data_IF_405118903296
#
_entry.id   IF_405118903296
#
_cell.length_a   1.000
_cell.length_b   1.000
_cell.length_c   1.000
_cell.angle_alpha   90.00
_cell.angle_beta   90.00
_cell.angle_gamma   90.00
#
_symmetry.space_group_name_H-M   'P 1'
#
loop_
_entity.id
_entity.type
_entity.pdbx_description
1 polymer ?
#
# COMPACT_ATOMS: atom_id res chain seq x y z
N UNK A 1 -15.26 -21.07 0.36
CA UNK A 1 -15.45 -19.34 0.31
C UNK A 1 -15.91 -18.58 -1.05
N UNK A 2 -16.50 -17.64 -1.14
CA UNK A 2 -16.92 -16.94 -1.84
C UNK A 2 -15.99 -15.99 -2.92
N UNK A 3 -16.46 -15.22 -4.03
CA UNK A 3 -15.73 -14.41 -4.62
C UNK A 3 -15.06 -13.09 -3.64
N UNK A 4 -16.21 -12.75 -3.10
CA UNK A 4 -16.33 -11.62 -2.38
C UNK A 4 -15.27 -11.78 -1.40
N UNK A 5 -15.14 -13.20 -0.47
CA UNK A 5 -14.29 -13.53 0.95
C UNK A 5 -13.17 -13.75 0.17
N UNK A 6 -12.75 -14.19 -1.02
CA UNK A 6 -11.48 -14.02 -1.56
C UNK A 6 -10.94 -12.37 -1.49
N UNK A 7 -11.72 -12.07 -2.33
CA UNK A 7 -11.61 -10.39 -2.57
C UNK A 7 -10.85 -9.72 -1.17
N UNK A 8 -11.65 -9.64 -0.23
CA UNK A 8 -11.77 -9.26 1.05
C UNK A 8 -10.36 -9.89 2.10
N UNK A 9 -9.80 -10.76 1.51
CA UNK A 9 -8.78 -11.46 2.12
C UNK A 9 -7.40 -10.96 1.57
N UNK A 10 -7.54 -10.49 0.02
CA UNK A 10 -6.30 -10.23 -0.70
C UNK A 10 -6.53 -8.95 -0.30
N UNK A 11 -7.12 -8.04 -0.28
CA UNK A 11 -6.94 -6.49 0.36
C UNK A 11 -6.74 -6.39 1.64
N UNK A 12 -7.46 -7.33 2.49
CA UNK A 12 -6.67 -7.37 3.49
C UNK A 12 -5.07 -7.67 3.82
N UNK A 13 -4.61 -8.57 3.37
CA UNK A 13 -3.69 -9.11 3.36
C UNK A 13 -2.26 -7.80 2.84
N UNK A 14 -2.75 -7.69 1.53
CA UNK A 14 -1.94 -6.13 1.22
C UNK A 14 -1.73 -4.89 1.72
N UNK A 15 -2.72 -4.65 2.61
CA UNK A 15 -2.65 -3.45 3.74
C UNK A 15 -2.03 -4.03 4.57
N UNK A 16 -1.67 -4.86 5.40
CA UNK A 16 -0.78 -5.84 5.90
C UNK A 16 0.81 -5.48 5.78
N UNK A 17 0.71 -6.10 4.43
CA UNK A 17 1.94 -5.85 4.13
C UNK A 17 2.43 -4.50 3.70
N UNK A 18 1.62 -3.47 3.19
CA UNK A 18 1.83 -1.91 3.15
C UNK A 18 2.26 -1.22 4.14
N UNK A 19 1.46 -1.82 5.59
CA UNK A 19 1.44 -0.85 7.01
C UNK A 19 3.02 -1.45 7.60
N UNK A 20 3.00 -2.39 7.05
CA UNK A 20 4.75 -3.13 8.05
C UNK A 20 5.89 -2.60 7.04
N UNK A 21 5.58 -1.51 5.92
CA UNK A 21 6.89 -1.62 4.92
C UNK A 21 7.29 -2.58 4.10
N UNK A 22 6.49 -3.77 4.04
CA UNK A 22 7.20 -5.04 2.63
C UNK A 22 6.71 -5.08 1.65
N UNK A 23 7.24 -4.12 1.10
CA UNK A 23 7.28 -3.51 -0.54
C UNK A 23 7.33 -4.84 -1.46
N UNK A 24 8.17 -6.19 -0.95
CA UNK A 24 7.92 -7.02 -2.08
C UNK A 24 7.08 -8.16 -1.99
N UNK A 25 6.20 -8.31 -1.20
CA UNK A 25 4.98 -9.18 -0.46
C UNK A 25 3.71 -8.00 -0.74
N UNK A 26 3.75 -6.84 -0.66
CA UNK A 26 2.47 -5.82 -0.82
C UNK A 26 2.96 -5.96 -2.61
N UNK A 27 3.65 -6.10 -3.43
CA UNK A 27 3.39 -6.00 -4.92
C UNK A 27 3.07 -7.29 -5.32
N UNK A 28 3.39 -8.46 -4.64
CA UNK A 28 2.58 -9.74 -5.11
C UNK A 28 0.70 -9.59 -5.30
N UNK A 29 0.37 -8.76 -4.40
CA UNK A 29 -1.54 -8.80 -4.58
C UNK A 29 -2.14 -7.82 -5.65
N UNK A 30 -0.94 -7.37 -6.52
CA UNK A 30 -1.23 -6.60 -7.59
C UNK A 30 -0.42 -6.78 -8.79
N UNK A 31 -1.01 -6.42 -10.18
CA UNK A 31 -1.02 -7.11 -11.70
C UNK A 31 0.19 -5.95 -11.51
N UNK A 32 1.60 -6.89 -12.44
CA UNK A 32 2.46 -5.91 -12.38
C UNK A 32 2.29 -4.40 -13.78
N UNK A 33 0.86 -4.71 -13.76
CA UNK A 33 0.56 -3.68 -14.87
C UNK A 33 -0.49 -2.69 -14.29
N UNK A 34 -0.71 -2.63 -13.09
CA UNK A 34 -1.06 -1.93 -12.31
C UNK A 34 -1.69 -0.22 -12.14
N UNK A 35 -2.56 0.92 -12.21
CA UNK A 35 -1.97 1.76 -12.40
C UNK A 35 -2.30 2.44 -11.47
N UNK A 36 -1.63 3.05 -10.03
CA UNK A 36 -1.86 3.57 -8.89
C UNK A 36 -1.78 4.83 -8.83
N UNK A 37 -3.14 5.68 -8.57
CA UNK A 37 -2.90 6.77 -7.89
C UNK A 37 -3.37 7.01 -6.96
N UNK A 38 -2.56 8.01 -5.82
CA UNK A 38 -2.62 8.30 -4.66
C UNK A 38 -3.32 9.56 -4.77
N UNK A 39 -3.81 9.79 -3.33
CA UNK A 39 -4.47 10.87 -2.94
C UNK A 39 -3.92 12.09 -3.84
N UNK A 40 -4.56 13.50 -4.24
CA UNK A 40 -4.30 14.23 -4.87
C UNK A 40 -3.65 13.91 -6.31
N UNK A 41 -3.59 13.01 -6.95
CA UNK A 41 -3.74 12.59 -8.36
C UNK A 41 -2.36 12.21 -8.73
N UNK A 42 -1.65 11.94 -7.65
CA UNK A 42 -0.23 11.37 -8.08
C UNK A 42 0.37 10.34 -8.38
N UNK A 43 0.54 10.05 -9.64
CA UNK A 43 0.56 8.74 -10.14
C UNK A 43 1.81 7.77 -9.53
N UNK A 44 2.03 6.75 -9.00
CA UNK A 44 2.33 6.01 -8.07
C UNK A 44 3.10 4.59 -9.44
N UNK A 45 4.48 4.56 -9.38
CA UNK A 45 5.04 3.33 -10.52
C UNK A 45 4.20 1.65 -9.92
N UNK A 46 4.25 1.72 -8.13
CA UNK A 46 4.16 0.44 -8.03
C UNK A 46 3.37 -0.25 -6.39
N UNK A 47 3.07 -0.57 -5.79
CA UNK A 47 2.94 -0.96 -4.37
C UNK A 47 4.12 -0.56 -3.43
N UNK A 48 5.34 -0.29 -3.56
CA UNK A 48 6.45 0.15 -3.20
C UNK A 48 6.50 1.90 -2.86
N UNK A 49 6.35 2.27 -3.97
CA UNK A 49 5.95 3.90 -3.94
C UNK A 49 4.78 3.93 -2.74
N UNK A 50 3.94 3.72 -2.25
CA UNK A 50 3.45 3.71 -1.36
C UNK A 50 3.46 3.86 -0.10
N UNK A 51 4.28 2.60 0.34
CA UNK A 51 5.00 2.27 1.19
C UNK A 51 6.05 3.33 1.61
N UNK A 52 6.94 3.47 0.65
CA UNK A 52 7.77 4.93 1.05
C UNK A 52 7.56 6.02 1.33
N UNK A 53 5.96 6.48 0.26
CA UNK A 53 5.45 7.88 0.91
C UNK A 53 4.87 7.97 2.21
N UNK A 54 4.10 6.68 2.37
CA UNK A 54 3.63 6.66 3.88
C UNK A 54 4.38 6.98 4.54
N UNK A 55 5.71 5.39 4.84
CA UNK A 55 6.82 5.68 5.68
C UNK A 55 7.38 7.54 6.11
N UNK A 56 7.61 8.02 4.74
CA UNK A 56 7.81 9.45 5.08
C UNK A 56 7.23 10.46 5.64
N UNK A 57 5.83 10.38 5.63
CA UNK A 57 4.72 11.04 6.22
C UNK A 57 4.39 10.70 7.37
N UNK A 58 4.59 9.24 7.95
CA UNK A 58 4.61 8.54 9.32
C UNK A 58 5.46 9.59 10.28
N UNK A 59 6.80 9.21 9.75
CA UNK A 59 8.24 9.81 10.25
C UNK A 59 7.88 11.83 10.67
N UNK A 60 7.12 12.69 9.97
CA UNK A 60 6.80 13.91 9.85
C UNK A 60 5.51 13.94 10.85
N UNK A 61 4.65 13.19 10.58
CA UNK A 61 3.23 12.90 11.87
C UNK A 61 4.00 12.90 13.20
N UNK A 62 5.12 11.67 13.53
CA UNK A 62 5.08 11.28 14.47
C UNK A 62 6.08 12.90 15.16
N UNK A 63 6.94 13.45 14.64
CA UNK A 63 7.90 14.63 15.27
C UNK A 63 7.01 15.69 15.29
N UNK A 64 5.93 16.31 14.71
CA UNK A 64 4.78 16.89 15.11
C UNK A 64 4.09 17.18 15.89
N UNK A 65 3.76 15.78 16.85
CA UNK A 65 2.67 15.37 17.37
C UNK A 65 3.87 14.65 19.07
N UNK A 66 5.30 14.61 18.83
CA UNK A 66 5.50 14.49 20.47
C UNK A 66 6.66 15.82 20.30
#
# INVERSE_FOLDING_TARGET
>A
MTEAENAVAIVKEFLVASMIPDAERAATYMHPEVKITFTGGRAMAGAADIAQFNGARYKWVKKALG
#
